data_IF_087045187870
#
_entry.id   IF_087045187870
#
_cell.length_a   1.000
_cell.length_b   1.000
_cell.length_c   1.000
_cell.angle_alpha   90.00
_cell.angle_beta   90.00
_cell.angle_gamma   90.00
#
_symmetry.space_group_name_H-M   'P 1'
#
loop_
_entity.id
_entity.type
_entity.pdbx_description
1 polymer ?
#
# COMPACT_ATOMS: atom_id res chain seq x y z
N UNK A 1 -16.65 8.27 15.35
CA UNK A 1 -15.99 7.15 14.45
C UNK A 1 -15.40 8.18 13.64
N UNK A 2 -13.62 8.53 13.24
CA UNK A 2 -13.42 9.35 11.93
C UNK A 2 -13.94 8.24 10.85
N UNK A 3 -14.35 8.21 9.49
CA UNK A 3 -13.67 7.50 8.79
C UNK A 3 -12.25 8.13 8.10
N UNK A 4 -11.55 7.06 8.08
CA UNK A 4 -10.51 7.38 7.73
C UNK A 4 -10.36 7.83 6.60
N UNK A 5 -9.96 9.01 6.15
CA UNK A 5 -9.75 9.28 4.50
C UNK A 5 -8.64 8.08 3.66
N UNK A 6 -9.03 7.53 3.24
CA UNK A 6 -8.53 6.42 1.85
C UNK A 6 -8.03 7.49 0.54
N UNK A 7 -6.83 7.97 0.34
CA UNK A 7 -6.62 8.35 -0.94
C UNK A 7 -5.99 7.75 -1.96
N UNK A 8 -7.14 7.93 -3.09
CA UNK A 8 -6.63 6.92 -3.87
C UNK A 8 -5.20 7.36 -4.87
N UNK A 9 -4.74 6.22 -4.93
CA UNK A 9 -3.02 6.69 -5.27
C UNK A 9 -2.64 5.07 -5.54
N UNK A 10 -1.80 5.28 -6.90
CA UNK A 10 -0.97 4.41 -7.15
C UNK A 10 0.74 4.46 -7.02
N UNK A 11 0.89 3.48 -6.40
CA UNK A 11 2.14 3.35 -5.73
C UNK A 11 2.99 1.69 -5.77
N UNK A 12 4.42 1.96 -5.93
CA UNK A 12 4.58 0.15 -6.44
C UNK A 12 4.56 0.11 -5.00
N UNK A 13 4.12 -1.32 -4.94
CA UNK A 13 4.48 -2.23 -3.01
C UNK A 13 5.33 -3.37 -3.82
N UNK A 14 5.66 -4.03 -3.21
CA UNK A 14 6.45 -5.41 -3.08
C UNK A 14 6.56 -6.22 -2.00
N UNK A 15 6.66 -7.51 -1.71
CA UNK A 15 6.30 -8.29 -0.61
C UNK A 15 8.31 -8.50 -0.70
N UNK A 16 7.91 -8.56 0.80
CA UNK A 16 9.99 -8.99 1.13
C UNK A 16 10.07 -10.33 1.08
N UNK A 17 8.94 -10.89 1.40
CA UNK A 17 8.82 -12.56 1.41
C UNK A 17 8.12 -13.69 0.81
N UNK A 18 7.61 -12.58 -0.46
CA UNK A 18 7.30 -13.52 -2.08
C UNK A 18 8.13 -12.89 -2.88
N UNK A 19 9.34 -13.71 -3.11
CA UNK A 19 10.27 -13.66 -4.52
C UNK A 19 9.06 -13.05 -5.34
N UNK A 20 9.31 -11.70 -6.19
CA UNK A 20 8.80 -11.38 -7.40
C UNK A 20 7.60 -10.61 -7.35
N UNK A 21 6.34 -10.50 -6.02
CA UNK A 21 5.19 -10.24 -6.19
C UNK A 21 5.75 -8.73 -6.04
N UNK A 22 4.91 -8.22 -6.65
CA UNK A 22 4.59 -6.84 -7.48
C UNK A 22 3.12 -6.19 -7.54
N UNK A 23 2.81 -5.93 -7.17
CA UNK A 23 1.07 -4.61 -6.94
C UNK A 23 1.71 -3.22 -6.84
N UNK A 24 0.70 -2.52 -6.94
CA UNK A 24 0.35 -1.54 -7.09
C UNK A 24 -1.12 -1.13 -6.00
N UNK A 25 -0.94 0.28 -5.45
CA UNK A 25 -1.79 0.37 -4.63
C UNK A 25 -3.22 1.11 -5.64
N UNK A 26 -4.60 0.51 -4.94
CA UNK A 26 -5.35 1.68 -5.65
C UNK A 26 -6.15 2.81 -4.81
N UNK A 27 -5.39 2.40 -3.46
CA UNK A 27 -5.92 3.40 -2.11
C UNK A 27 -4.98 2.85 -1.26
N UNK A 28 -4.32 4.44 -0.45
CA UNK A 28 -3.95 4.42 0.79
C UNK A 28 -4.39 5.06 1.90
N UNK A 29 -4.13 4.47 3.02
CA UNK A 29 -4.73 5.35 4.42
C UNK A 29 -3.48 4.98 5.53
N UNK A 30 -3.52 5.83 6.88
CA UNK A 30 -2.61 5.81 7.86
C UNK A 30 -2.54 4.31 8.40
N UNK A 31 -3.78 3.37 7.58
CA UNK A 31 -4.12 1.84 8.85
C UNK A 31 -4.01 0.93 7.64
N UNK A 32 -3.97 0.88 6.13
CA UNK A 32 -3.88 0.35 4.99
C UNK A 32 -3.94 0.46 3.68
N UNK A 33 -4.05 -0.57 2.67
CA UNK A 33 -3.95 -0.20 1.77
C UNK A 33 -4.65 -1.32 0.49
N UNK A 34 -5.12 -0.50 -0.07
CA UNK A 34 -5.59 -1.98 -1.61
C UNK A 34 -5.06 -1.88 -1.85
N UNK A 35 -4.53 -3.35 -2.07
CA UNK A 35 -3.27 -3.50 -4.01
C UNK A 35 -4.56 -4.35 -4.93
N UNK A 36 -3.65 -4.01 -6.10
CA UNK A 36 -4.05 -4.56 -7.42
C UNK A 36 -2.42 -5.33 -8.14
N UNK A 37 -2.63 -6.35 -8.36
CA UNK A 37 -1.57 -7.21 -9.52
C UNK A 37 -2.71 -8.04 -10.13
N UNK A 38 -1.54 -8.03 -11.39
CA UNK A 38 -2.05 -9.29 -12.16
C UNK A 38 -1.42 -10.49 -11.94
N UNK A 39 -2.25 -11.43 -11.26
CA UNK A 39 -1.95 -12.74 -11.53
C UNK A 39 -1.19 -13.76 -12.14
N UNK A 40 -0.07 -13.56 -12.93
CA UNK A 40 0.81 -14.78 -13.68
C UNK A 40 1.50 -15.40 -12.87
N UNK A 41 1.54 -15.03 -11.60
CA UNK A 41 2.19 -15.55 -10.40
C UNK A 41 1.41 -16.67 -9.57
N UNK A 42 1.81 -18.10 -9.08
CA UNK A 42 0.81 -18.85 -8.20
C UNK A 42 0.74 -18.98 -6.99
N UNK A 43 1.42 -18.05 -6.29
CA UNK A 43 1.61 -17.22 -4.48
C UNK A 43 0.26 -15.63 -5.16
N UNK A 44 -0.46 -16.20 -4.45
CA UNK A 44 -1.78 -15.33 -4.05
C UNK A 44 -1.76 -15.09 -2.47
N UNK A 45 -1.21 -13.97 -1.60
CA UNK A 45 -1.18 -13.90 -0.09
C UNK A 45 -3.38 -14.52 -0.11
N UNK A 46 -3.33 -15.50 1.43
CA UNK A 46 -4.47 -15.52 2.06
C UNK A 46 -5.17 -14.36 2.65
N UNK A 47 -6.65 -14.22 2.84
CA UNK A 47 -7.08 -14.05 4.10
C UNK A 47 -6.66 -14.16 5.19
N UNK A 48 -6.26 -13.46 6.06
CA UNK A 48 -5.68 -13.61 7.73
C UNK A 48 -3.57 -13.35 7.45
N UNK A 49 -3.25 -13.82 6.66
CA UNK A 49 -1.97 -13.82 6.09
C UNK A 49 -1.08 -12.73 7.02
N UNK A 50 -0.29 -12.93 7.34
CA UNK A 50 0.55 -11.19 7.37
C UNK A 50 1.70 -11.55 6.48
N UNK A 51 1.79 -10.18 6.05
CA UNK A 51 2.72 -9.90 4.80
C UNK A 51 4.22 -8.81 5.46
N UNK A 52 5.33 -9.15 5.01
CA UNK A 52 6.26 -8.11 5.18
C UNK A 52 5.78 -7.15 3.81
N UNK A 53 5.58 -5.69 3.59
CA UNK A 53 5.10 -5.13 2.43
C UNK A 53 6.66 -3.92 2.76
N UNK A 54 6.62 -3.30 1.53
CA UNK A 54 7.56 -2.01 1.27
C UNK A 54 6.70 -1.05 -0.13
N UNK A 55 6.32 -0.08 0.67
CA UNK A 55 5.54 0.91 -0.27
C UNK A 55 6.12 1.91 -0.48
N UNK A 56 6.83 1.77 -2.28
CA UNK A 56 7.78 3.30 -2.66
C UNK A 56 6.68 4.75 -2.29
N UNK A 57 7.28 5.36 -1.54
CA UNK A 57 6.69 6.50 -1.78
C UNK A 57 7.76 7.78 -2.57
N UNK A 58 7.38 7.46 -4.23
CA UNK A 58 8.26 8.05 -5.30
C UNK A 58 7.92 9.56 -5.68
N UNK A 59 8.66 10.42 -5.45
CA UNK A 59 8.17 11.75 -5.97
C UNK A 59 7.84 12.96 -4.63
N UNK A 60 8.10 12.19 -3.41
CA UNK A 60 7.98 12.82 -2.15
C UNK A 60 9.34 12.41 -1.38
N UNK A 61 9.53 11.10 -1.09
CA UNK A 61 10.25 10.73 -0.06
C UNK A 61 11.29 10.20 -0.97
N UNK A 62 12.50 10.01 -1.03
CA UNK A 62 13.55 8.88 -1.67
C UNK A 62 13.89 7.77 -0.87
N UNK A 63 12.19 7.18 0.04
CA UNK A 63 12.87 6.12 0.60
C UNK A 63 11.31 5.16 1.28
N UNK A 64 11.26 3.94 0.59
CA UNK A 64 9.85 3.48 0.98
C UNK A 64 9.48 3.55 2.52
N UNK A 65 7.87 3.52 2.83
CA UNK A 65 7.29 2.13 3.82
C UNK A 65 7.24 1.36 3.59
N UNK A 66 8.11 0.90 4.81
CA UNK A 66 7.73 -1.00 4.97
C UNK A 66 7.38 -1.14 6.49
N UNK A 67 6.91 -2.34 6.76
CA UNK A 67 6.16 -2.95 7.73
C UNK A 67 5.33 -4.21 7.71
N UNK A 68 5.17 -5.26 8.22
CA UNK A 68 3.51 -5.67 8.65
C UNK A 68 2.50 -5.56 7.87
N UNK A 69 1.90 -5.98 7.32
CA UNK A 69 0.56 -6.09 7.19
C UNK A 69 0.35 -7.04 7.34
N UNK A 70 -1.69 -7.71 7.78
CA UNK A 70 -2.48 -8.48 7.77
C UNK A 70 -3.46 -8.47 6.05
N UNK A 71 -3.64 -9.25 5.50
CA UNK A 71 -4.35 -9.88 4.46
C UNK A 71 -6.03 -9.73 5.12
N UNK A 72 -6.87 -8.73 4.74
CA UNK A 72 -8.13 -8.45 5.27
C UNK A 72 -9.03 -9.17 4.56
N UNK A 73 -8.85 -9.10 2.80
CA UNK A 73 -9.47 -9.95 2.10
C UNK A 73 -8.64 -9.98 0.58
N UNK A 74 -9.09 -10.86 -0.43
CA UNK A 74 -8.69 -11.34 -1.78
C UNK A 74 -9.77 -10.99 -2.55
N UNK A 75 -9.56 -10.59 -3.68
CA UNK A 75 -11.05 -10.73 -4.24
C UNK A 75 -10.03 -10.88 -5.61
N UNK A 76 -10.92 -11.84 -6.70
CA UNK A 76 -10.16 -12.62 -8.36
C UNK A 76 -11.13 -12.20 -8.78
N UNK A 77 -10.47 -11.29 -10.15
CA UNK A 77 -11.33 -10.74 -11.30
C UNK A 77 -10.19 -11.40 -12.67
N UNK A 78 -10.93 -12.65 -13.29
CA UNK A 78 -10.14 -12.76 -14.27
C UNK A 78 -8.59 -13.23 -13.67
N UNK A 79 -7.65 -12.51 -14.49
CA UNK A 79 -6.05 -12.46 -14.11
C UNK A 79 -6.05 -11.29 -13.18
N UNK A 80 -6.51 -10.74 -12.73
CA UNK A 80 -6.33 -9.40 -11.34
C UNK A 80 -6.66 -9.85 -10.32
N UNK A 81 -6.18 -9.62 -9.30
CA UNK A 81 -6.22 -10.23 -8.13
C UNK A 81 -6.17 -8.52 -7.23
N UNK A 82 -7.23 -8.22 -6.44
CA UNK A 82 -7.10 -7.36 -5.56
C UNK A 82 -6.85 -7.37 -3.77
N UNK A 83 -6.24 -6.67 -3.49
CA UNK A 83 -6.66 -7.52 -1.79
C UNK A 83 -6.75 -6.39 -0.95
N UNK A 84 -7.06 -6.41 0.18
CA UNK A 84 -6.99 -5.28 1.48
C UNK A 84 -5.76 -5.69 2.58
N UNK A 85 -5.31 -4.68 3.13
CA UNK A 85 -3.93 -4.63 3.75
C UNK A 85 -4.17 -4.01 4.59
N UNK A 86 -4.27 -4.61 5.94
CA UNK A 86 -4.38 -3.88 7.23
C UNK A 86 -2.87 -3.75 7.93
N UNK A 87 -2.19 -2.37 8.43
CA UNK A 87 -0.95 -2.11 8.62
C UNK A 87 -0.87 -3.40 10.22
N UNK A 88 -0.23 -3.64 10.63
CA UNK A 88 -0.35 -4.55 11.76
C UNK A 88 0.91 -4.01 12.56
N UNK A 89 2.11 -3.40 12.39
CA UNK A 89 2.99 -3.12 12.68
C UNK A 89 4.08 -2.25 11.75
N UNK A 90 4.29 -1.15 12.09
CA UNK A 90 5.20 -0.23 10.96
C UNK A 90 5.58 0.59 12.02
N UNK A 91 7.03 0.77 11.40
CA UNK A 91 8.10 1.61 12.19
C UNK A 91 7.57 3.28 12.45
N UNK A 92 7.91 3.16 13.28
CA UNK A 92 7.65 5.21 13.43
C UNK A 92 7.90 5.81 12.30
N UNK A 93 9.13 5.57 11.62
CA UNK A 93 9.47 5.95 10.66
C UNK A 93 8.60 5.93 9.53
N UNK A 94 8.81 4.73 8.57
CA UNK A 94 7.47 4.53 7.66
C UNK A 94 6.11 4.93 8.58
N UNK A 95 5.80 5.19 9.31
CA UNK A 95 4.50 5.35 9.87
C UNK A 95 4.50 7.03 9.81
N UNK A 96 5.05 8.12 10.50
CA UNK A 96 5.03 9.54 9.58
C UNK A 96 5.33 9.27 8.40
N UNK A 97 5.74 9.02 7.21
CA UNK A 97 5.85 8.99 6.00
C UNK A 97 4.41 8.60 5.66
N UNK A 98 3.73 7.56 5.61
CA UNK A 98 2.53 7.25 5.34
C UNK A 98 1.64 8.04 5.94
N UNK A 99 1.55 8.64 7.01
CA UNK A 99 0.73 9.74 7.61
C UNK A 99 1.00 11.24 6.91
N UNK A 100 2.67 11.59 6.73
CA UNK A 100 2.48 12.32 5.97
C UNK A 100 1.89 12.43 4.62
N UNK A 101 1.88 11.69 4.24
CA UNK A 101 1.95 10.94 2.63
C UNK A 101 -0.11 11.37 2.40
N UNK A 102 -0.73 11.07 3.62
CA UNK A 102 -2.34 10.58 3.39
C UNK A 102 -2.87 11.73 4.02
N UNK A 103 -2.49 12.55 5.14
CA UNK A 103 -2.51 13.93 5.46
C UNK A 103 -2.32 15.50 4.78
N UNK A 104 -1.03 14.70 3.84
CA UNK A 104 -1.03 16.27 2.92
C UNK A 104 -1.61 15.59 1.83
N UNK A 105 -3.26 15.73 1.77
CA UNK A 105 -3.79 16.00 0.08
C UNK A 105 -2.81 16.60 -0.86
N UNK A 106 -3.00 16.32 -1.55
CA UNK A 106 -1.86 16.55 -2.81
C UNK A 106 -2.08 17.83 -3.42
N UNK A 107 -3.63 18.76 -3.12
CA UNK A 107 -3.53 20.15 -3.31
C UNK A 107 -2.62 21.28 -2.90
N UNK A 108 -1.29 20.51 -2.22
CA UNK A 108 -0.30 21.46 -1.92
C UNK A 108 0.65 20.93 -3.23
N UNK A 109 0.77 20.30 -3.56
CA UNK A 109 2.12 19.94 -4.59
C UNK A 109 1.60 19.72 -6.06
N UNK A 110 0.40 19.87 -6.48
CA UNK A 110 0.15 20.04 -7.35
C UNK A 110 0.20 21.41 -8.23
N UNK A 111 0.75 22.25 -7.71
CA UNK A 111 1.18 23.69 -7.68
C UNK A 111 2.42 24.28 -7.59
N UNK A 112 3.59 23.50 -7.32
CA UNK A 112 4.98 23.08 -7.20
C UNK A 112 5.65 22.77 -8.45
N UNK A 113 5.07 22.67 -9.42
CA UNK A 113 5.60 22.49 -10.97
C UNK A 113 5.39 23.30 -11.84
N UNK A 114 4.55 24.16 -12.04
CA UNK A 114 3.63 24.92 -12.82
C UNK A 114 4.52 26.99 -12.78
#
# INVERSE_FOLDING_TARGET
>A
MRKETRQPVQLDVRSVEIPGYRAVTRDLSSTGAQLEYRSNSPLTPEPGQSLHFEVALDGLFSRAAEGLARVAWVRRQGQTVRLGLTFERVGSYSRQLLDMFTNNSLEGLARKVG
#
